data_IF_265486412449
#
_entry.id   IF_265486412449
#
_cell.length_a   1.000
_cell.length_b   1.000
_cell.length_c   1.000
_cell.angle_alpha   90.00
_cell.angle_beta   90.00
_cell.angle_gamma   90.00
#
_symmetry.space_group_name_H-M   'P 1'
#
loop_
_entity.id
_entity.type
_entity.pdbx_description
1 polymer ?
#
# COMPACT_ATOMS: atom_id res chain seq x y z
N UNK A 1 -17.64 54.40 5.07
CA UNK A 1 -17.90 55.51 3.83
C UNK A 1 -16.54 54.85 2.63
N UNK A 2 -16.93 54.81 2.13
CA UNK A 2 -15.75 54.20 1.07
C UNK A 2 -14.35 55.36 0.55
N UNK A 3 -13.49 55.34 0.21
CA UNK A 3 -12.47 55.79 -1.02
C UNK A 3 -10.94 56.16 -1.44
N UNK A 4 -10.57 55.80 -1.43
CA UNK A 4 -10.00 54.72 -3.11
C UNK A 4 -8.35 54.99 -3.22
N UNK A 5 -8.28 54.04 -3.77
CA UNK A 5 -6.74 54.40 -4.52
C UNK A 5 -5.35 54.58 -3.90
N UNK A 6 -4.45 54.32 -4.64
CA UNK A 6 -3.70 53.39 -6.00
C UNK A 6 -2.17 53.81 -6.34
N UNK A 7 -1.59 53.11 -6.65
CA UNK A 7 -0.15 52.21 -6.55
C UNK A 7 1.42 53.53 -7.17
N UNK A 8 2.00 52.90 -7.09
CA UNK A 8 3.66 53.04 -7.05
C UNK A 8 3.78 53.59 -8.29
N UNK A 9 5.17 54.34 -8.61
CA UNK A 9 6.01 54.74 -9.69
C UNK A 9 7.18 55.28 -9.21
N UNK A 10 8.27 54.49 -9.63
CA UNK A 10 9.97 54.27 -9.33
C UNK A 10 10.00 55.35 -10.49
N UNK A 11 10.81 56.47 -10.55
CA UNK A 11 11.90 57.42 -11.78
C UNK A 11 13.02 57.82 -11.29
N UNK A 12 13.90 57.05 -12.44
CA UNK A 12 15.45 57.11 -12.43
C UNK A 12 16.01 58.59 -12.67
N UNK A 13 16.79 58.57 -11.83
CA UNK A 13 18.01 59.65 -11.23
C UNK A 13 19.13 59.65 -10.94
N UNK A 14 20.11 59.45 -11.99
CA UNK A 14 21.71 60.20 -11.94
C UNK A 14 22.11 60.67 -9.98
N UNK A 15 22.50 60.22 -9.57
CA UNK A 15 23.56 61.04 -8.78
C UNK A 15 25.22 60.34 -8.78
N UNK A 16 25.55 62.18 -9.08
CA UNK A 16 27.13 61.80 -8.79
C UNK A 16 28.10 61.09 -8.01
N UNK A 17 28.84 60.80 -8.52
CA UNK A 17 29.95 60.10 -7.81
C UNK A 17 30.36 61.30 -6.79
N UNK A 18 30.76 61.21 -5.01
CA UNK A 18 31.56 62.08 -4.77
C UNK A 18 32.19 60.77 -3.23
N UNK A 19 33.22 60.59 -3.45
CA UNK A 19 33.84 59.60 -2.63
C UNK A 19 34.29 60.42 -1.60
N UNK A 20 33.74 60.12 -0.36
CA UNK A 20 34.29 60.81 1.19
C UNK A 20 34.12 59.50 1.96
N UNK A 21 35.68 58.88 2.72
CA UNK A 21 35.60 57.70 2.81
C UNK A 21 35.26 57.81 3.92
N UNK A 22 34.31 56.88 5.19
CA UNK A 22 33.45 56.70 6.19
C UNK A 22 34.14 55.22 6.20
N UNK A 23 34.93 54.70 7.19
CA UNK A 23 35.09 53.52 8.18
C UNK A 23 33.90 52.62 8.42
N UNK A 24 33.43 51.86 7.54
CA UNK A 24 32.25 51.16 8.10
C UNK A 24 33.19 50.19 8.80
N UNK A 25 33.13 49.77 9.94
CA UNK A 25 32.99 48.96 10.55
C UNK A 25 32.04 48.33 10.81
N UNK A 26 32.29 47.36 9.77
CA UNK A 26 30.96 46.23 9.27
C UNK A 26 31.50 44.91 10.37
N UNK A 27 30.95 44.89 11.38
CA UNK A 27 30.55 43.32 12.14
C UNK A 27 29.78 42.93 11.01
N UNK A 28 30.55 41.84 10.16
CA UNK A 28 29.53 40.58 9.26
C UNK A 28 29.36 39.92 10.24
N UNK A 29 28.25 39.52 11.07
CA UNK A 29 27.64 38.67 11.20
C UNK A 29 27.38 37.43 10.08
N UNK A 30 28.53 36.67 9.95
CA UNK A 30 28.25 35.38 9.33
C UNK A 30 27.33 34.82 10.34
N UNK A 31 26.44 35.00 9.55
CA UNK A 31 25.39 33.88 8.96
C UNK A 31 26.13 33.02 8.25
N UNK A 32 26.95 31.72 8.76
CA UNK A 32 27.04 30.44 8.40
C UNK A 32 25.55 29.98 7.99
N UNK A 33 25.11 30.08 7.12
CA UNK A 33 24.08 28.88 6.55
C UNK A 33 24.69 27.96 6.66
N UNK A 34 25.04 27.07 7.58
CA UNK A 34 25.22 25.64 7.07
C UNK A 34 25.35 25.09 5.76
N UNK A 35 25.53 23.98 5.10
CA UNK A 35 24.82 23.16 4.02
C UNK A 35 23.38 23.53 4.56
N UNK A 36 22.85 24.18 3.54
CA UNK A 36 21.22 23.58 3.70
C UNK A 36 21.24 22.30 2.87
N UNK A 37 21.09 21.02 3.46
CA UNK A 37 20.81 20.17 3.06
C UNK A 37 19.61 20.27 2.31
N UNK A 38 20.26 20.36 1.09
CA UNK A 38 18.91 20.15 -0.08
C UNK A 38 18.06 19.01 0.31
N UNK A 39 16.95 18.75 0.36
CA UNK A 39 16.29 17.98 0.59
C UNK A 39 17.06 16.44 0.33
N UNK A 40 17.21 15.74 1.42
CA UNK A 40 18.00 14.11 0.97
C UNK A 40 16.75 13.64 0.46
N UNK A 41 16.86 12.61 -0.46
CA UNK A 41 15.94 11.79 -0.66
C UNK A 41 15.28 10.71 0.19
N UNK A 42 14.70 11.08 0.85
CA UNK A 42 13.86 9.67 1.88
C UNK A 42 14.48 8.51 1.15
N UNK A 43 14.91 7.62 2.40
CA UNK A 43 14.82 6.17 2.26
C UNK A 43 14.02 5.34 3.05
N UNK A 44 12.57 5.65 2.78
CA UNK A 44 11.67 5.01 3.42
C UNK A 44 11.30 3.45 3.75
N UNK A 45 12.26 3.10 4.14
CA UNK A 45 12.43 1.80 5.23
C UNK A 45 13.58 1.26 5.54
N UNK A 46 14.14 2.45 6.22
CA UNK A 46 15.86 2.53 6.56
C UNK A 46 15.81 2.92 8.63
N UNK A 47 14.13 2.94 8.89
CA UNK A 47 14.16 3.30 10.74
C UNK A 47 15.54 5.03 10.68
N UNK A 48 15.77 5.64 9.59
CA UNK A 48 15.73 7.24 10.07
C UNK A 48 14.91 8.05 9.49
N UNK A 49 15.52 9.34 9.89
CA UNK A 49 15.40 10.42 9.01
C UNK A 49 16.59 11.28 8.32
N UNK A 50 16.27 10.72 7.19
CA UNK A 50 16.98 10.90 6.18
C UNK A 50 17.39 12.28 5.62
N UNK A 51 16.35 13.15 5.56
CA UNK A 51 16.22 14.64 5.01
C UNK A 51 16.02 15.45 6.69
N UNK A 52 16.20 15.27 7.78
CA UNK A 52 16.52 16.11 8.98
C UNK A 52 15.28 16.71 9.60
N UNK A 53 13.49 16.27 8.83
CA UNK A 53 12.53 16.93 9.54
C UNK A 53 11.93 16.52 10.56
N UNK A 54 12.39 15.49 11.06
CA UNK A 54 12.09 15.08 12.37
C UNK A 54 10.79 13.71 12.14
N UNK A 55 10.74 13.14 11.07
CA UNK A 55 9.51 12.46 10.36
C UNK A 55 10.81 11.25 10.41
N UNK A 56 10.47 9.61 10.15
CA UNK A 56 10.77 8.56 9.53
C UNK A 56 10.27 7.37 8.67
N UNK A 57 10.41 7.09 7.86
CA UNK A 57 9.90 5.99 6.99
C UNK A 57 8.70 6.22 6.97
N UNK A 58 7.54 5.21 6.77
CA UNK A 58 6.35 5.74 6.65
C UNK A 58 5.36 7.00 7.68
N UNK A 59 6.22 7.11 8.85
CA UNK A 59 5.72 8.45 9.78
C UNK A 59 5.87 9.53 9.24
N UNK A 60 6.64 9.73 7.80
CA UNK A 60 7.10 10.49 7.15
C UNK A 60 5.92 10.83 5.77
N UNK A 61 5.49 11.81 5.24
CA UNK A 61 4.57 12.38 4.20
C UNK A 61 5.82 12.46 2.95
N UNK A 62 6.98 13.02 3.05
CA UNK A 62 7.98 12.38 1.70
C UNK A 62 8.01 11.19 1.88
N UNK A 63 7.72 10.07 1.82
CA UNK A 63 7.43 8.91 1.95
C UNK A 63 6.30 8.17 1.12
N UNK A 64 5.35 9.01 0.73
CA UNK A 64 4.06 8.43 0.72
C UNK A 64 4.50 8.52 -0.74
N UNK A 65 3.35 7.87 -2.17
CA UNK A 65 2.79 7.54 -3.08
C UNK A 65 3.48 6.36 -4.08
N UNK A 66 3.37 5.73 -3.64
CA UNK A 66 3.51 4.43 -4.14
C UNK A 66 2.19 3.67 -4.58
N UNK A 67 2.61 2.89 -6.12
CA UNK A 67 1.66 3.14 -6.71
C UNK A 67 1.47 1.23 -7.01
N UNK A 68 2.23 0.43 -6.53
CA UNK A 68 2.73 -0.89 -6.50
C UNK A 68 1.95 -1.50 -5.23
N UNK A 69 0.91 -1.72 -4.98
CA UNK A 69 0.21 -2.48 -4.52
C UNK A 69 -0.29 -4.16 -5.03
N UNK A 70 -0.22 -4.94 -4.62
CA UNK A 70 -0.58 -6.32 -5.23
C UNK A 70 -1.29 -6.91 -4.27
N UNK A 71 -2.20 -8.09 -4.71
CA UNK A 71 -2.46 -9.26 -3.81
C UNK A 71 -1.63 -10.34 -4.06
N UNK A 72 -0.42 -10.41 -2.59
CA UNK A 72 0.22 -11.81 -2.74
C UNK A 72 -0.45 -12.96 -2.25
N UNK A 73 -1.60 -13.14 -1.61
CA UNK A 73 -2.39 -14.44 -1.31
C UNK A 73 -3.58 -14.78 -1.13
N UNK A 74 -4.18 -15.35 -1.46
CA UNK A 74 -5.37 -15.77 -1.22
C UNK A 74 -5.71 -16.89 -0.95
N UNK A 75 -6.62 -17.23 0.49
CA UNK A 75 -7.42 -18.20 0.42
C UNK A 75 -8.69 -18.10 0.49
N UNK A 76 -9.48 -18.77 -0.15
CA UNK A 76 -10.88 -18.96 -0.31
C UNK A 76 -11.44 -20.51 -0.29
N UNK A 77 -10.92 -21.49 0.19
CA UNK A 77 -11.88 -22.51 0.21
C UNK A 77 -10.86 -23.18 1.85
N UNK A 78 -11.19 -22.12 2.83
CA UNK A 78 -10.14 -23.51 4.15
C UNK A 78 -10.72 -24.65 4.62
N UNK A 79 -9.99 -25.80 5.41
CA UNK A 79 -10.70 -26.42 5.77
C UNK A 79 -11.10 -26.52 7.24
N UNK A 80 -9.54 -26.02 8.08
CA UNK A 80 -10.20 -26.42 9.50
C UNK A 80 -11.25 -25.78 10.09
N UNK A 81 -11.90 -23.95 9.65
CA UNK A 81 -12.95 -23.60 9.97
C UNK A 81 -13.58 -23.28 9.03
N UNK A 82 -14.86 -22.71 9.01
CA UNK A 82 -15.77 -21.91 8.24
C UNK A 82 -15.55 -21.03 7.05
N UNK A 83 -15.48 -21.20 6.28
CA UNK A 83 -15.08 -20.22 5.20
C UNK A 83 -15.44 -18.35 5.24
N UNK A 84 -16.51 -18.49 6.03
CA UNK A 84 -17.00 -16.84 6.99
C UNK A 84 -15.89 -16.57 7.79
N UNK A 85 -15.35 -17.58 8.48
CA UNK A 85 -14.29 -17.05 9.37
C UNK A 85 -12.56 -17.45 8.40
N UNK A 86 -12.35 -18.27 8.02
CA UNK A 86 -11.03 -18.83 7.56
C UNK A 86 -10.54 -18.12 6.39
N UNK A 87 -11.28 -17.83 5.38
CA UNK A 87 -10.55 -17.23 4.28
C UNK A 87 -10.46 -15.58 4.49
N UNK A 88 -9.52 -15.32 3.60
CA UNK A 88 -8.62 -14.40 3.79
C UNK A 88 -8.02 -13.79 2.71
N UNK A 89 -7.73 -12.70 2.44
CA UNK A 89 -6.85 -12.14 1.04
C UNK A 89 -5.70 -10.76 1.83
N UNK A 90 -4.69 -11.32 1.29
CA UNK A 90 -3.31 -10.61 1.76
C UNK A 90 -3.14 -9.48 0.57
N UNK A 91 -3.18 -8.39 1.21
CA UNK A 91 -2.21 -7.12 0.35
C UNK A 91 -0.77 -6.98 0.51
N UNK A 92 0.13 -7.14 -0.22
CA UNK A 92 1.83 -6.79 -0.13
C UNK A 92 1.83 -5.47 -0.77
N UNK A 93 2.79 -4.03 -0.15
CA UNK A 93 3.47 -3.08 -0.88
C UNK A 93 5.28 -3.96 -1.81
N UNK A 94 4.74 -3.77 -2.86
CA UNK A 94 5.56 -4.27 -4.02
C UNK A 94 6.61 -2.76 -4.28
N UNK A 95 5.96 -1.26 -3.75
CA UNK A 95 6.94 -0.48 -3.88
C UNK A 95 8.21 -0.16 -3.12
N UNK A 96 9.04 0.93 -3.43
CA UNK A 96 10.06 1.64 -2.48
C UNK A 96 9.60 2.82 -1.42
N UNK A 97 8.60 2.81 -1.97
CA UNK A 97 7.53 3.80 -0.71
C UNK A 97 6.47 3.12 0.10
N UNK A 98 6.23 4.30 0.96
CA UNK A 98 4.87 3.94 2.10
C UNK A 98 3.48 3.65 0.65
N UNK A 99 2.97 3.20 1.36
CA UNK A 99 1.11 3.24 1.30
C UNK A 99 0.26 3.33 2.04
N UNK A 100 -0.17 4.66 1.84
CA UNK A 100 -1.47 5.06 2.96
C UNK A 100 -3.14 4.39 2.72
N UNK A 101 -3.17 3.35 3.09
CA UNK A 101 -4.60 2.78 2.55
C UNK A 101 -5.51 3.31 3.90
N UNK A 102 -5.12 4.28 4.63
CA UNK A 102 -6.39 5.35 5.17
C UNK A 102 -7.44 5.55 4.33
N UNK A 103 -9.05 4.90 4.84
CA UNK A 103 -10.28 5.60 4.13
C UNK A 103 -10.24 4.87 2.82
N UNK A 104 -9.30 4.31 2.33
CA UNK A 104 -9.92 2.98 0.93
C UNK A 104 -10.63 2.11 1.84
N UNK A 105 -10.96 1.43 0.46
CA UNK A 105 -12.24 0.18 0.62
C UNK A 105 -11.24 -0.86 0.18
N UNK A 106 -11.81 -1.82 0.42
CA UNK A 106 -11.81 -3.74 0.42
C UNK A 106 -13.26 -4.33 0.13
N UNK A 107 -13.24 -4.84 -1.63
CA UNK A 107 -14.13 -5.91 -1.49
C UNK A 107 -14.31 -6.86 -2.25
N UNK A 108 -15.44 -7.24 -2.10
CA UNK A 108 -15.20 -8.80 -3.03
C UNK A 108 -16.83 -8.64 -4.61
N UNK A 109 -16.40 -10.09 -4.91
CA UNK A 109 -17.35 -9.90 -6.13
C UNK A 109 -18.96 -9.98 -5.75
N UNK A 110 -19.49 -10.47 -4.49
CA UNK A 110 -20.99 -10.41 -3.99
C UNK A 110 -21.81 -8.99 -4.18
N UNK A 111 -21.03 -8.44 -4.30
CA UNK A 111 -21.53 -6.72 -4.49
C UNK A 111 -22.25 -6.52 -2.73
N UNK A 112 -21.52 -7.09 -1.83
CA UNK A 112 -21.87 -6.82 -0.46
C UNK A 112 -21.12 -5.45 -0.25
N UNK A 113 -21.58 -4.36 0.80
CA UNK A 113 -20.73 -3.10 0.75
C UNK A 113 -19.18 -3.32 1.02
N UNK A 114 -18.42 -2.47 0.73
CA UNK A 114 -16.77 -2.55 0.71
C UNK A 114 -16.75 -2.51 2.22
N UNK A 115 -15.34 -3.26 2.72
CA UNK A 115 -14.87 -3.21 3.59
C UNK A 115 -14.00 -1.61 4.15
N UNK A 116 -14.00 -1.07 4.90
CA UNK A 116 -12.87 0.42 5.19
C UNK A 116 -11.69 0.11 5.49
N UNK A 117 -10.27 0.63 5.17
CA UNK A 117 -9.16 0.26 5.87
C UNK A 117 -9.47 1.64 7.12
N UNK A 118 -9.22 1.59 8.33
CA UNK A 118 -8.87 2.68 8.70
C UNK A 118 -8.06 3.66 8.64
N UNK A 119 -8.40 4.69 8.97
CA UNK A 119 -7.47 6.08 8.77
C UNK A 119 -6.16 6.02 9.63
N UNK A 120 -5.40 6.23 8.53
CA UNK A 120 -3.62 6.09 9.03
C UNK A 120 -2.84 4.62 9.01
N UNK A 121 -4.07 3.74 8.43
CA UNK A 121 -3.10 2.61 8.06
C UNK A 121 -2.59 2.97 6.77
N UNK A 122 -0.98 2.37 7.35
CA UNK A 122 0.07 2.67 6.19
C UNK A 122 0.74 1.60 6.30
N UNK A 123 1.27 0.94 4.85
CA UNK A 123 2.12 -0.42 4.39
C UNK A 123 3.62 0.23 4.08
N UNK A 124 4.22 0.01 4.89
CA UNK A 124 5.89 0.01 4.49
C UNK A 124 6.23 -0.73 3.32
N UNK A 125 7.48 -0.27 2.74
CA UNK A 125 7.98 -1.39 1.27
C UNK A 125 8.08 -2.35 1.67
N UNK A 126 7.54 -3.44 1.36
CA UNK A 126 7.69 -5.31 1.37
C UNK A 126 6.75 -5.75 2.68
N UNK A 127 5.96 -4.61 3.41
CA UNK A 127 5.09 -4.83 4.40
C UNK A 127 3.73 -5.58 3.48
N UNK A 128 2.81 -6.48 4.21
CA UNK A 128 1.53 -7.14 3.93
C UNK A 128 0.79 -6.69 4.88
N UNK A 129 -0.56 -6.72 4.18
CA UNK A 129 -1.46 -6.11 4.53
C UNK A 129 -2.83 -7.70 4.91
N UNK A 130 -2.95 -8.48 6.53
CA UNK A 130 -4.03 -9.62 6.22
C UNK A 130 -5.42 -9.24 6.36
N UNK A 131 -6.52 -9.52 5.49
CA UNK A 131 -8.01 -9.07 5.56
C UNK A 131 -8.90 -10.65 5.78
N UNK A 132 -9.48 -10.97 6.80
CA UNK A 132 -10.08 -12.42 7.27
C UNK A 132 -11.29 -12.21 7.24
N UNK A 133 -11.80 -13.27 7.28
CA UNK A 133 -13.60 -13.21 7.94
C UNK A 133 -13.73 -13.10 9.04
N UNK A 134 -12.58 -13.61 10.12
CA UNK A 134 -12.64 -13.06 11.43
C UNK A 134 -11.39 -12.58 11.90
N UNK A 135 -10.94 -11.18 12.51
CA UNK A 135 -9.62 -11.08 12.91
C UNK A 135 -9.62 -12.17 13.77
N UNK A 136 -9.75 -12.95 14.76
CA UNK A 136 -9.79 -13.67 16.09
C UNK A 136 -8.70 -14.93 15.58
N UNK A 137 -7.78 -14.92 15.57
CA UNK A 137 -6.58 -16.01 15.10
C UNK A 137 -7.42 -17.20 15.74
N UNK A 138 -7.95 -17.77 16.89
CA UNK A 138 -8.60 -19.01 17.99
C UNK A 138 -9.44 -19.10 16.80
N UNK A 139 -10.24 -18.34 16.34
CA UNK A 139 -11.52 -18.60 15.52
C UNK A 139 -11.53 -18.55 13.79
N UNK A 140 -10.57 -18.07 13.03
CA UNK A 140 -10.15 -18.15 12.06
C UNK A 140 -9.10 -19.51 11.50
N UNK A 141 -8.93 -20.15 11.96
CA UNK A 141 -8.02 -21.34 11.44
C UNK A 141 -6.39 -20.86 11.83
N UNK A 142 -6.29 -19.99 12.58
CA UNK A 142 -4.70 -19.41 13.05
C UNK A 142 -4.46 -18.26 11.91
N UNK A 143 -5.06 -17.83 11.38
CA UNK A 143 -4.61 -16.37 10.15
C UNK A 143 -4.22 -15.37 11.19
N UNK A 144 -2.90 -14.58 10.66
CA UNK A 144 -2.89 -13.38 11.68
C UNK A 144 -3.26 -12.21 11.38
N UNK A 145 -4.72 -12.01 10.95
CA UNK A 145 -5.30 -10.94 10.61
C UNK A 145 -5.34 -9.58 10.87
N UNK A 146 -4.54 -8.41 10.21
CA UNK A 146 -4.82 -7.37 10.43
C UNK A 146 -6.16 -6.70 10.57
N UNK A 147 -6.78 -6.80 9.76
CA UNK A 147 -8.35 -6.60 9.76
C UNK A 147 -9.68 -7.58 9.49
N UNK A 148 -11.08 -7.54 10.24
CA UNK A 148 -11.91 -7.78 9.45
C UNK A 148 -12.73 -7.64 8.44
N UNK A 149 -13.04 -8.63 7.41
CA UNK A 149 -13.95 -8.11 6.27
C UNK A 149 -15.73 -7.70 7.26
N UNK A 150 -16.04 -6.27 7.28
CA UNK A 150 -16.71 -5.84 8.42
C UNK A 150 -18.18 -6.65 7.72
N UNK A 151 -18.52 -7.31 6.47
CA UNK A 151 -19.66 -8.33 6.63
C UNK A 151 -19.49 -9.38 5.95
N UNK A 152 -19.61 -10.85 6.41
CA UNK A 152 -19.02 -12.09 5.96
C UNK A 152 -18.91 -11.79 4.38
N UNK A 153 -18.09 -12.55 4.42
CA UNK A 153 -16.72 -12.91 3.53
C UNK A 153 -17.41 -13.63 2.66
N UNK A 154 -17.47 -13.69 1.66
CA UNK A 154 -17.69 -15.16 0.81
C UNK A 154 -17.18 -15.03 -0.54
N UNK A 155 -15.60 -15.35 -0.01
CA UNK A 155 -14.40 -15.65 -1.30
C UNK A 155 -15.41 -16.95 -1.74
N UNK A 156 -15.71 -17.09 -2.93
CA UNK A 156 -16.27 -17.80 -3.99
C UNK A 156 -15.47 -18.70 -4.34
N UNK A 157 -15.82 -20.47 -3.42
CA UNK A 157 -14.72 -20.93 -3.97
C UNK A 157 -14.57 -22.21 -5.53
N UNK A 158 -15.75 -21.30 -6.61
CA UNK A 158 -15.10 -21.40 -8.11
C UNK A 158 -14.52 -19.87 -8.63
N UNK A 159 -14.86 -19.22 -8.01
CA UNK A 159 -14.18 -17.84 -9.27
C UNK A 159 -14.95 -17.02 -8.56
N UNK A 160 -13.92 -15.58 -7.82
CA UNK A 160 -14.46 -14.35 -7.84
C UNK A 160 -13.39 -13.07 -7.96
N UNK A 161 -13.97 -11.99 -7.73
CA UNK A 161 -12.74 -10.46 -7.65
C UNK A 161 -12.44 -9.73 -6.74
N UNK A 162 -11.68 -9.61 -6.08
CA UNK A 162 -11.06 -8.39 -5.17
C UNK A 162 -10.81 -7.04 -5.72
N UNK A 163 -11.33 -6.15 -5.35
CA UNK A 163 -11.12 -4.87 -5.68
C UNK A 163 -11.13 -3.89 -4.55
N UNK A 164 -10.15 -3.18 -4.32
CA UNK A 164 -9.67 -2.18 -3.93
C UNK A 164 -9.55 -0.53 -4.29
N UNK A 165 -10.59 0.04 -3.85
CA UNK A 165 -10.32 1.66 -4.43
C UNK A 165 -9.87 2.20 -3.05
N UNK A 166 -9.34 3.53 -3.84
CA UNK A 166 -8.51 4.60 -3.70
C UNK A 166 -9.58 5.37 -2.34
N UNK A 167 -9.09 6.13 -1.61
CA UNK A 167 -9.96 7.11 -0.52
C UNK A 167 -10.62 8.46 -2.11
N UNK A 168 -10.45 8.64 -3.08
CA UNK A 168 -10.85 9.37 -4.13
C UNK A 168 -11.71 8.30 -4.74
N UNK A 169 -11.86 7.09 -4.64
CA UNK A 169 -12.60 6.01 -5.67
C UNK A 169 -11.99 5.49 -7.39
N UNK A 170 -10.88 5.90 -6.91
CA UNK A 170 -10.07 5.07 -8.11
C UNK A 170 -10.18 3.56 -7.34
N UNK A 171 -9.68 3.52 -8.87
CA UNK A 171 -9.51 1.75 -8.55
C UNK A 171 -8.13 1.15 -8.35
N UNK A 172 -7.59 0.69 -7.49
CA UNK A 172 -6.51 0.12 -7.18
C UNK A 172 -5.92 -1.26 -7.36
N UNK A 173 -7.05 -2.16 -7.10
CA UNK A 173 -7.21 -3.38 -6.62
C UNK A 173 -8.28 -3.69 -7.76
N UNK A 174 -8.15 -4.90 -9.13
CA UNK A 174 -9.48 -5.50 -9.86
C UNK A 174 -8.47 -6.78 -9.84
N UNK A 175 -8.56 -7.99 -8.93
CA UNK A 175 -7.99 -8.79 -9.30
C UNK A 175 -9.26 -10.13 -9.31
N UNK A 176 -9.55 -10.93 -10.58
CA UNK A 176 -10.39 -12.08 -10.80
C UNK A 176 -9.41 -12.89 -10.19
N UNK A 177 -10.06 -13.96 -9.43
CA UNK A 177 -9.31 -15.48 -8.99
C UNK A 177 -10.25 -16.19 -9.23
N UNK A 178 -9.42 -17.47 -9.91
CA UNK A 178 -10.63 -18.82 -9.96
C UNK A 178 -9.86 -20.06 -9.65
N UNK A 179 -10.54 -20.78 -9.28
CA UNK A 179 -10.21 -22.53 -9.05
C UNK A 179 -9.94 -23.29 -10.25
N UNK A 180 -8.67 -22.96 -11.04
CA UNK A 180 -8.38 -23.77 -12.52
C UNK A 180 -8.61 -22.96 -13.53
N UNK A 181 -8.78 -23.71 -14.31
CA UNK A 181 -8.58 -23.12 -15.85
C UNK A 181 -9.33 -22.36 -15.91
N UNK A 182 -9.04 -21.08 -17.26
CA UNK A 182 -10.30 -19.37 -17.38
C UNK A 182 -11.58 -20.44 -17.48
N UNK A 183 -11.87 -19.47 -15.93
CA UNK A 183 -13.50 -18.84 -16.37
C UNK A 183 -13.84 -17.68 -16.64
N UNK A 184 -14.91 -17.72 -17.10
CA UNK A 184 -15.22 -16.32 -18.10
C UNK A 184 -16.24 -15.45 -17.23
N UNK A 185 -16.63 -16.66 -15.97
CA UNK A 185 -17.73 -15.76 -14.99
C UNK A 185 -17.00 -14.58 -14.30
N UNK A 186 -15.55 -14.94 -13.76
CA UNK A 186 -15.04 -13.58 -13.13
C UNK A 186 -13.64 -12.89 -13.68
N UNK A 187 -13.56 -13.41 -14.70
CA UNK A 187 -12.62 -12.50 -16.30
C UNK A 187 -11.47 -12.94 -15.73
N UNK A 188 -11.07 -14.56 -15.21
CA UNK A 188 -9.98 -15.19 -15.09
C UNK A 188 -8.89 -15.24 -16.39
N UNK A 189 -7.66 -14.51 -16.38
CA UNK A 189 -6.76 -14.78 -17.60
C UNK A 189 -5.66 -16.08 -16.96
N UNK A 190 -5.16 -16.35 -18.11
CA UNK A 190 -4.09 -17.96 -17.99
C UNK A 190 -4.62 -19.00 -17.36
N UNK A 191 -3.89 -19.73 -17.05
CA UNK A 191 -4.20 -20.94 -15.85
C UNK A 191 -4.04 -20.66 -14.85
N UNK A 192 -5.05 -20.49 -14.08
CA UNK A 192 -5.25 -20.39 -12.65
C UNK A 192 -5.25 -21.90 -12.04
N UNK A 193 -4.06 -22.19 -10.14
CA UNK A 193 -4.01 -23.18 -10.40
C UNK A 193 -5.07 -24.12 -9.52
N UNK A 194 -5.64 -25.07 -9.81
CA UNK A 194 -6.15 -25.97 -9.28
C UNK A 194 -5.97 -26.60 -7.92
N UNK A 195 -5.84 -25.35 -6.87
CA UNK A 195 -5.12 -26.20 -5.35
C UNK A 195 -5.94 -26.58 -4.73
N UNK A 196 -5.68 -27.81 -4.17
CA UNK A 196 -6.37 -28.35 -3.05
C UNK A 196 -7.12 -27.82 -1.94
N UNK A 197 -7.94 -28.18 -1.58
CA UNK A 197 -8.87 -27.56 -0.26
C UNK A 197 -8.04 -27.46 0.87
N UNK A 198 -8.06 -25.97 1.46
CA UNK A 198 -7.03 -26.07 2.70
C UNK A 198 -5.48 -25.37 2.08
N UNK A 199 -5.66 -24.95 0.54
CA UNK A 199 -4.85 -24.52 0.35
C UNK A 199 -4.98 -23.02 -0.34
N UNK A 200 -4.43 -22.34 0.65
CA UNK A 200 -4.42 -20.56 -0.67
C UNK A 200 -3.85 -20.75 -1.60
N UNK A 201 -3.71 -19.70 -2.80
CA UNK A 201 -2.98 -19.56 -4.13
C UNK A 201 -2.49 -18.38 -3.66
N UNK A 202 -0.90 -18.18 -4.11
CA UNK A 202 0.35 -17.64 -3.61
C UNK A 202 0.59 -16.89 -5.42
N UNK A 203 0.79 -15.90 -5.15
CA UNK A 203 1.45 -15.37 -6.13
C UNK A 203 2.98 -15.29 -5.80
N UNK A 204 3.48 -15.87 -7.31
CA UNK A 204 4.47 -16.12 -7.81
C UNK A 204 5.34 -15.32 -8.40
N UNK A 205 4.72 -14.43 -9.24
CA UNK A 205 5.08 -13.84 -10.41
C UNK A 205 6.00 -12.93 -9.96
N UNK A 206 7.08 -12.25 -10.75
CA UNK A 206 8.52 -11.08 -10.93
C UNK A 206 7.54 -9.81 -11.50
N UNK A 207 6.48 -9.69 -11.50
CA UNK A 207 6.12 -8.19 -12.00
C UNK A 207 4.64 -8.26 -10.97
N UNK A 208 3.74 -7.01 -11.14
CA UNK A 208 2.77 -6.32 -10.46
C UNK A 208 1.74 -6.38 -10.87
N UNK A 209 1.88 -6.81 -12.36
CA UNK A 209 1.01 -7.90 -13.34
C UNK A 209 -0.07 -9.21 -12.43
N UNK A 210 -0.47 -9.37 -11.43
CA UNK A 210 -1.00 -9.66 -10.83
C UNK A 210 -2.25 -10.63 -11.46
N UNK A 211 -2.99 -10.37 -12.38
CA UNK A 211 -3.97 -10.60 -12.70
C UNK A 211 -4.13 -12.45 -13.74
N UNK A 212 -2.75 -12.84 -14.22
CA UNK A 212 -2.56 -13.74 -15.14
C UNK A 212 -2.67 -14.95 -14.27
N UNK A 213 -3.51 -16.09 -14.09
CA UNK A 213 -3.42 -17.17 -13.24
C UNK A 213 -1.68 -18.06 -13.23
N UNK A 214 -1.55 -17.85 -14.72
CA UNK A 214 -0.13 -18.41 -14.72
C UNK A 214 1.12 -18.04 -13.64
N UNK A 215 0.71 -16.97 -13.04
CA UNK A 215 1.68 -16.26 -11.88
C UNK A 215 1.58 -16.51 -10.84
N UNK A 216 0.66 -17.34 -10.28
CA UNK A 216 0.02 -18.07 -9.02
C UNK A 216 0.43 -19.67 -9.03
N UNK A 217 0.64 -19.64 -7.75
CA UNK A 217 0.83 -21.42 -7.86
C UNK A 217 0.29 -21.43 -6.09
N UNK A 218 0.04 -23.10 -5.72
CA UNK A 218 -0.65 -23.37 -4.67
C UNK A 218 0.42 -23.53 -3.76
N UNK A 219 0.22 -22.98 -2.46
CA UNK A 219 0.90 -23.06 -1.05
C UNK A 219 1.01 -24.17 -0.83
N UNK A 220 1.95 -24.53 0.28
CA UNK A 220 2.19 -25.57 0.85
C UNK A 220 2.72 -25.96 1.85
N UNK A 221 3.27 -24.72 2.63
CA UNK A 221 3.48 -24.16 3.77
C UNK A 221 2.27 -24.66 4.53
N UNK A 222 2.20 -25.47 5.39
CA UNK A 222 1.48 -25.31 7.24
C UNK A 222 1.08 -23.96 7.83
N UNK A 223 0.16 -23.86 7.86
CA UNK A 223 0.14 -22.46 8.93
C UNK A 223 -1.28 -22.73 9.85
N UNK A 224 -1.24 -21.94 10.98
CA UNK A 224 -2.31 -22.25 12.28
C UNK A 224 -2.82 -23.47 12.43
N UNK A 225 -3.79 -23.88 12.26
CA UNK A 225 -4.71 -25.03 12.49
C UNK A 225 -4.22 -26.73 11.70
N UNK A 226 -3.90 -26.03 10.65
CA UNK A 226 -3.23 -26.86 9.27
C UNK A 226 -3.58 -26.81 8.11
N UNK A 227 -4.44 -25.55 7.51
CA UNK A 227 -4.37 -24.97 5.78
C UNK A 227 -3.03 -24.58 5.63
N UNK A 228 -2.73 -24.76 4.28
CA UNK A 228 -2.04 -24.36 3.36
C UNK A 228 -1.75 -23.09 3.57
N UNK A 229 -0.77 -22.24 3.19
CA UNK A 229 -0.45 -20.81 2.81
C UNK A 229 0.66 -19.87 3.88
N UNK A 230 1.14 -18.92 3.30
CA UNK A 230 2.33 -17.97 3.86
C UNK A 230 1.54 -16.68 4.91
N UNK A 231 0.79 -16.29 5.29
CA UNK A 231 -0.22 -15.17 5.72
C UNK A 231 0.02 -14.47 6.27
N UNK A 232 1.10 -13.32 6.07
CA UNK A 232 1.84 -12.29 6.95
C UNK A 232 3.47 -13.07 7.13
N UNK A 233 3.95 -13.51 6.01
CA UNK A 233 5.48 -13.81 5.29
C UNK A 233 5.14 -13.99 4.23
N UNK A 234 7.14 -13.78 3.65
CA UNK A 234 7.10 -14.36 1.76
C UNK A 234 6.51 -15.33 1.44
N UNK A 235 5.52 -15.50 0.41
CA UNK A 235 5.12 -17.08 -0.31
C UNK A 235 6.70 -17.64 -0.75
N UNK A 236 5.68 -18.95 -0.63
CA UNK A 236 7.05 -20.14 -1.34
C UNK A 236 6.78 -20.60 -2.37
N UNK A 237 7.58 -19.99 -3.61
CA UNK A 237 7.28 -20.17 -4.87
C UNK A 237 8.38 -21.40 -5.66
N UNK A 238 7.74 -22.53 -5.77
CA UNK A 238 8.43 -23.82 -6.16
C UNK A 238 9.16 -22.93 -7.99
N UNK A 239 10.46 -23.62 -8.62
CA UNK A 239 11.00 -22.71 -9.81
C UNK A 239 9.54 -23.27 -10.80
N UNK A 240 9.74 -22.31 -12.00
CA UNK A 240 9.01 -22.64 -13.29
C UNK A 240 9.83 -23.58 -14.17
#
# INVERSE_FOLDING_TARGET
>A
MTNDGGWIEMSAGNFLRLLVGIAFLSIGFLVTMGPVCGPATEVCDNDRDDDGDGLTDCADDDCQGGDLLVVSEIQYHPTQVPDTAGEYVELRNDDERCIDLGGWTIQEGSGLPATHFEEGTRLAPGETFVIAGNARSLQNGGVPADMEFHFETTLNDDCDRIEVEDSEGNVRIALPFCNGPQDRRCGCQGEWPPCPEGAAVEFCGASTENTRGDDWQCATTPYGAGDLGTPNADNVCAPR
#
